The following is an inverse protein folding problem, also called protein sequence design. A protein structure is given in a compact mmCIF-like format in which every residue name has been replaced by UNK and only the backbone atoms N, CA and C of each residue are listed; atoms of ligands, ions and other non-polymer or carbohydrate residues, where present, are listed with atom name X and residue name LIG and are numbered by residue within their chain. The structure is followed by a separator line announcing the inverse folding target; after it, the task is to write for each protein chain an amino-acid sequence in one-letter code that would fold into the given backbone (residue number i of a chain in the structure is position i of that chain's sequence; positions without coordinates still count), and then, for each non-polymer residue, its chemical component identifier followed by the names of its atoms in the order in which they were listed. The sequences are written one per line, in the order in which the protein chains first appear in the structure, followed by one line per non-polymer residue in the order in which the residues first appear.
data_IF_343524076129
#
_entry.id   IF_343524076129
#
_cell.length_a   1.000
_cell.length_b   1.000
_cell.length_c   1.000
_cell.angle_alpha   90.00
_cell.angle_beta   90.00
_cell.angle_gamma   90.00
#
_symmetry.space_group_name_H-M   'P 1'
#
loop_
_entity.id
_entity.type
_entity.pdbx_description
1 polymer ?
#
# COMPACT_ATOMS: atom_id res chain seq x y z
N UNK A 1 -54.16 -3.57 -22.95
CA UNK A 1 -52.80 -4.38 -21.53
C UNK A 1 -51.38 -4.83 -22.23
N UNK A 2 -51.47 -5.73 -23.47
CA UNK A 2 -50.49 -6.73 -23.60
C UNK A 2 -49.30 -5.57 -24.50
N UNK A 3 -49.95 -4.41 -25.29
CA UNK A 3 -48.61 -3.38 -25.35
C UNK A 3 -47.64 -3.06 -23.91
N UNK A 4 -48.62 -2.75 -23.11
CA UNK A 4 -47.73 -2.03 -22.07
C UNK A 4 -47.15 -2.89 -21.27
N UNK A 5 -47.00 -4.13 -20.86
CA UNK A 5 -46.63 -5.10 -20.56
C UNK A 5 -45.40 -5.52 -20.99
N UNK A 6 -45.55 -5.30 -22.47
CA UNK A 6 -44.03 -5.61 -22.91
C UNK A 6 -43.13 -4.87 -23.29
N UNK A 7 -43.42 -3.46 -23.31
CA UNK A 7 -42.97 -2.23 -23.22
C UNK A 7 -42.15 -2.57 -21.70
N UNK A 8 -42.42 -2.90 -20.42
CA UNK A 8 -41.90 -3.41 -19.06
C UNK A 8 -40.99 -4.10 -19.31
N UNK A 9 -41.37 -5.20 -20.07
CA UNK A 9 -39.92 -6.55 -19.70
C UNK A 9 -39.11 -5.66 -20.55
N UNK A 10 -38.73 -5.11 -21.78
CA UNK A 10 -38.06 -4.63 -22.78
C UNK A 10 -37.33 -3.62 -22.10
N UNK A 11 -37.76 -2.56 -21.02
CA UNK A 11 -36.75 -1.88 -20.15
C UNK A 11 -36.10 -2.39 -19.07
N UNK A 12 -36.91 -3.27 -18.52
CA UNK A 12 -36.35 -4.59 -17.28
C UNK A 12 -35.25 -4.85 -18.04
N UNK A 13 -34.94 -6.07 -18.72
CA UNK A 13 -34.06 -6.02 -19.95
C UNK A 13 -32.87 -5.07 -20.42
N UNK A 14 -33.34 -4.33 -20.80
CA UNK A 14 -32.23 -3.05 -21.06
C UNK A 14 -31.52 -2.39 -19.77
N UNK A 15 -32.70 -2.61 -18.38
CA UNK A 15 -31.93 -2.13 -17.49
C UNK A 15 -30.57 -3.57 -16.63
N UNK A 16 -31.07 -4.44 -17.00
CA UNK A 16 -29.95 -5.75 -16.48
C UNK A 16 -29.03 -5.97 -17.42
N UNK A 17 -29.19 -5.85 -18.42
CA UNK A 17 -28.08 -5.51 -19.86
C UNK A 17 -27.20 -4.49 -18.78
N UNK A 18 -27.66 -3.14 -18.43
CA UNK A 18 -26.73 -2.00 -18.17
C UNK A 18 -26.25 -2.24 -17.00
N UNK A 19 -26.45 -2.91 -16.25
CA UNK A 19 -25.98 -3.85 -15.10
C UNK A 19 -24.41 -5.15 -14.95
N UNK A 20 -24.65 -5.38 -16.63
CA UNK A 20 -23.75 -6.63 -17.00
C UNK A 20 -22.66 -5.10 -17.30
N UNK A 21 -22.68 -4.09 -16.61
CA UNK A 21 -21.28 -3.40 -16.83
C UNK A 21 -20.12 -4.52 -16.20
N UNK A 22 -19.78 -4.83 -18.07
CA UNK A 22 -18.16 -5.54 -17.62
C UNK A 22 -17.13 -5.52 -16.57
N UNK A 23 -17.24 -6.61 -15.39
CA UNK A 23 -16.56 -6.85 -15.06
C UNK A 23 -15.51 -7.62 -16.16
N UNK A 24 -14.67 -6.79 -16.97
CA UNK A 24 -13.11 -7.29 -17.09
C UNK A 24 -12.38 -7.69 -16.26
N UNK A 25 -11.84 -8.60 -15.44
CA UNK A 25 -10.94 -8.43 -14.47
C UNK A 25 -9.44 -8.10 -15.45
N UNK A 26 -9.56 -6.94 -14.81
CA UNK A 26 -8.44 -6.25 -15.20
C UNK A 26 -6.81 -7.24 -14.76
N UNK A 27 -6.06 -7.11 -15.79
CA UNK A 27 -4.89 -8.25 -15.97
C UNK A 27 -4.46 -7.59 -14.24
N UNK A 28 -4.06 -7.86 -13.11
CA UNK A 28 -3.85 -7.59 -11.75
C UNK A 28 -2.45 -7.16 -11.69
N UNK A 29 -1.33 -7.19 -12.96
CA UNK A 29 -0.07 -6.47 -13.16
C UNK A 29 -0.62 -4.60 -13.72
N UNK A 30 -1.38 -5.03 -14.64
CA UNK A 30 -1.69 -3.21 -14.97
C UNK A 30 -2.84 -2.31 -13.16
N UNK A 31 -3.40 -3.25 -12.75
CA UNK A 31 -4.17 -2.92 -11.75
C UNK A 31 -3.21 -2.22 -10.67
N UNK A 32 -1.83 -2.84 -10.14
CA UNK A 32 -1.12 -2.89 -9.35
C UNK A 32 -0.16 -1.22 -10.17
N UNK A 33 0.12 -1.57 -11.41
CA UNK A 33 0.75 -0.74 -11.91
C UNK A 33 0.25 0.76 -11.97
N UNK A 34 -1.20 1.12 -12.28
CA UNK A 34 -2.33 2.33 -12.20
C UNK A 34 -2.28 2.59 -10.75
N UNK A 35 -2.59 1.57 -9.79
CA UNK A 35 -2.77 2.03 -8.17
C UNK A 35 -0.89 2.72 -7.99
N UNK A 36 0.25 2.31 -8.41
CA UNK A 36 1.36 2.99 -8.08
C UNK A 36 1.96 3.61 -8.45
N UNK A 37 1.18 4.13 -9.80
CA UNK A 37 0.89 5.70 -10.64
C UNK A 37 0.80 6.54 -9.88
N UNK A 38 -1.01 6.32 -9.80
CA UNK A 38 -1.64 7.24 -8.76
C UNK A 38 -0.49 7.74 -7.20
N UNK A 39 -0.43 6.70 -6.90
CA UNK A 39 0.35 6.78 -5.54
C UNK A 39 1.75 7.61 -5.72
N UNK A 40 2.75 7.87 -6.38
CA UNK A 40 3.69 8.52 -7.14
C UNK A 40 3.55 9.50 -7.35
N UNK A 41 2.55 10.02 -8.43
CA UNK A 41 1.73 10.96 -8.41
C UNK A 41 1.43 12.06 -7.28
N UNK A 42 0.61 11.43 -6.57
CA UNK A 42 0.08 12.05 -5.81
C UNK A 42 1.24 12.52 -4.34
N UNK A 43 2.33 11.15 -4.27
CA UNK A 43 3.26 11.81 -3.49
C UNK A 43 4.58 12.57 -3.95
N UNK A 44 4.49 12.83 -5.20
CA UNK A 44 5.24 14.06 -5.51
C UNK A 44 5.00 14.91 -6.10
N UNK A 45 3.82 15.18 -5.95
CA UNK A 45 2.87 16.24 -5.79
C UNK A 45 2.59 17.12 -4.63
N UNK A 46 2.30 16.40 -3.70
CA UNK A 46 1.72 16.85 -2.28
C UNK A 46 0.04 16.48 -2.38
N UNK A 47 0.00 16.55 -3.30
CA UNK A 47 -1.52 16.32 -3.85
C UNK A 47 -2.13 15.11 -2.64
N UNK A 48 -3.14 15.87 -1.54
CA UNK A 48 -3.56 15.08 -0.38
C UNK A 48 -4.79 14.48 -0.96
N UNK A 49 -5.39 15.16 -1.75
CA UNK A 49 -6.94 14.11 -2.50
C UNK A 49 -6.92 13.35 -3.00
N UNK A 50 -5.84 13.30 -4.01
CA UNK A 50 -5.74 12.04 -4.73
C UNK A 50 -5.08 11.09 -4.14
N UNK A 51 -3.94 11.25 -2.63
CA UNK A 51 -3.91 10.35 -1.94
C UNK A 51 -5.07 9.94 -1.07
N UNK A 52 -5.45 10.56 -0.75
CA UNK A 52 -6.65 10.07 0.03
C UNK A 52 -7.47 8.88 -0.51
N UNK A 53 -7.87 9.48 -1.73
CA UNK A 53 -8.75 8.46 -3.02
C UNK A 53 -8.19 6.87 -3.34
N UNK A 54 -6.89 6.60 -2.98
CA UNK A 54 -5.90 5.87 -3.07
C UNK A 54 -5.61 5.11 -1.70
N UNK A 55 -5.87 6.06 -0.19
CA UNK A 55 -5.66 4.92 0.93
C UNK A 55 -7.07 4.33 1.70
N UNK A 56 -6.82 3.83 2.66
CA UNK A 56 -7.56 3.12 3.10
C UNK A 56 -9.14 4.16 3.69
N UNK A 57 -10.19 3.87 3.35
CA UNK A 57 -11.36 4.72 3.68
C UNK A 57 -11.41 4.91 5.06
N UNK A 58 -10.50 3.98 6.18
CA UNK A 58 -10.56 4.01 7.28
C UNK A 58 -9.79 4.90 7.90
N UNK A 59 -8.41 4.72 7.63
CA UNK A 59 -7.17 5.57 7.86
C UNK A 59 -5.95 4.55 7.29
N UNK A 60 -4.85 5.35 7.34
CA UNK A 60 -3.34 4.36 7.24
C UNK A 60 -2.47 4.67 8.62
N UNK A 61 -1.71 3.47 8.32
CA UNK A 61 -0.83 2.98 9.66
C UNK A 61 0.34 3.40 9.10
N UNK A 62 0.81 4.93 9.80
CA UNK A 62 2.54 5.12 9.69
C UNK A 62 3.62 4.36 10.73
N UNK A 63 4.14 4.08 10.33
CA UNK A 63 6.03 3.03 11.39
C UNK A 63 6.23 3.85 10.89
N UNK A 64 7.43 3.86 11.97
CA UNK A 64 8.98 3.95 11.35
C UNK A 64 9.45 2.64 12.73
N UNK A 65 10.29 2.03 12.70
CA UNK A 65 11.16 1.62 13.79
C UNK A 65 12.95 1.17 13.43
N UNK A 66 13.11 2.04 14.29
CA UNK A 66 14.95 1.58 14.35
C UNK A 66 15.15 -0.14 15.01
N UNK A 67 15.91 -0.55 13.32
CA UNK A 67 16.24 -1.86 14.24
C UNK A 67 17.67 -2.07 14.00
N UNK A 68 18.34 -1.89 15.38
CA UNK A 68 19.77 -1.66 15.78
C UNK A 68 19.43 -2.57 16.63
N UNK A 69 21.05 -3.64 16.60
CA UNK A 69 21.90 -3.91 18.19
C UNK A 69 23.18 -3.18 18.20
N UNK A 70 22.89 -1.45 18.12
CA UNK A 70 24.07 -0.87 18.44
C UNK A 70 24.05 0.50 19.04
N UNK A 71 25.20 0.58 19.32
CA UNK A 71 25.45 1.93 20.39
C UNK A 71 25.14 3.43 19.97
N UNK A 72 23.82 3.66 19.51
CA UNK A 72 23.43 5.26 18.95
C UNK A 72 22.67 5.89 20.03
N UNK A 73 22.61 7.10 20.02
CA UNK A 73 21.46 8.02 20.32
C UNK A 73 20.28 7.30 19.39
N UNK A 74 19.03 6.35 20.04
CA UNK A 74 17.82 5.41 18.93
C UNK A 74 17.26 6.96 19.21
N UNK A 75 16.22 6.98 17.50
CA UNK A 75 15.47 7.42 17.20
C UNK A 75 14.19 6.54 17.90
N UNK A 76 13.02 7.46 17.79
CA UNK A 76 11.55 6.52 18.57
C UNK A 76 11.03 5.70 17.73
N UNK A 77 10.69 4.57 18.15
CA UNK A 77 9.77 4.22 17.46
C UNK A 77 7.95 4.92 17.39
N UNK A 78 7.81 4.94 16.24
CA UNK A 78 6.46 5.39 16.23
C UNK A 78 5.50 4.03 15.47
N UNK A 79 4.05 4.33 15.75
CA UNK A 79 3.11 4.03 14.73
C UNK A 79 1.60 4.55 15.07
N UNK A 80 1.66 5.99 14.12
CA UNK A 80 0.60 6.38 14.04
C UNK A 80 -0.38 6.22 13.49
N UNK A 81 -1.57 5.92 13.60
CA UNK A 81 -2.75 6.12 12.81
C UNK A 81 -3.11 7.45 11.93
N UNK A 82 -3.43 7.85 11.16
CA UNK A 82 -4.05 9.18 10.38
C UNK A 82 -5.26 8.62 9.53
N UNK A 83 -6.96 9.01 10.08
CA UNK A 83 -7.59 9.04 8.94
C UNK A 83 -7.34 9.92 8.03
N UNK A 84 -8.35 9.66 7.42
CA UNK A 84 -8.27 10.47 5.83
C UNK A 84 -8.36 11.95 6.31
N UNK A 85 -8.92 12.65 6.86
CA UNK A 85 -8.96 14.11 7.44
C UNK A 85 -7.69 14.64 8.49
N UNK A 86 -7.05 13.47 8.67
CA UNK A 86 -5.87 13.60 9.55
C UNK A 86 -4.30 13.47 8.60
N UNK A 87 -4.26 13.08 7.46
CA UNK A 87 -3.60 13.02 6.22
C UNK A 87 -3.33 14.98 6.03
N UNK A 88 -2.00 15.13 6.51
CA UNK A 88 -1.46 16.18 6.22
C UNK A 88 -1.11 16.63 5.18
N UNK A 89 -0.66 17.97 5.05
CA UNK A 89 -0.31 18.77 3.57
C UNK A 89 0.69 18.29 3.24
N UNK A 90 1.33 17.81 1.90
CA UNK A 90 2.97 17.49 1.34
C UNK A 90 2.99 15.78 1.85
N UNK A 91 2.06 15.29 2.85
CA UNK A 91 2.07 14.00 2.50
C UNK A 91 3.13 13.80 3.46
N UNK A 92 3.12 14.68 4.63
CA UNK A 92 4.40 14.98 6.05
C UNK A 92 4.03 14.86 7.10
N UNK A 93 3.99 13.26 7.56
CA UNK A 93 3.58 13.01 8.85
C UNK A 93 4.37 13.58 10.04
N UNK A 94 3.70 13.72 11.09
CA UNK A 94 4.40 14.38 12.03
C UNK A 94 5.35 13.35 12.82
N UNK A 95 6.59 13.49 13.76
CA UNK A 95 6.84 12.85 14.79
C UNK A 95 7.48 13.42 15.56
N UNK A 96 7.28 13.17 17.33
CA UNK A 96 7.36 14.17 18.26
C UNK A 96 8.72 13.98 18.40
N UNK A 97 9.97 14.87 18.75
CA UNK A 97 11.38 14.99 18.54
C UNK A 97 12.39 14.38 17.40
N UNK A 98 11.59 14.14 16.65
CA UNK A 98 12.28 13.28 14.77
C UNK A 98 11.92 14.08 13.89
N UNK A 99 12.47 13.89 12.73
CA UNK A 99 12.87 14.15 11.64
C UNK A 99 10.93 13.62 11.07
N UNK A 100 10.48 13.95 10.64
CA UNK A 100 9.02 13.82 9.81
C UNK A 100 8.99 12.48 9.08
N UNK A 101 7.85 11.54 8.91
CA UNK A 101 7.88 11.37 7.75
C UNK A 101 7.08 11.60 6.04
N UNK A 102 8.31 11.69 5.78
CA UNK A 102 7.83 12.55 4.11
C UNK A 102 7.53 11.49 3.36
N UNK A 103 6.70 11.21 2.75
CA UNK A 103 6.47 10.19 1.52
C UNK A 103 7.30 10.01 0.53
N UNK A 104 7.46 11.16 -0.02
CA UNK A 104 8.27 11.87 -1.36
C UNK A 104 9.75 11.59 -1.37
N UNK A 105 10.21 11.50 -0.01
CA UNK A 105 11.59 11.08 0.98
C UNK A 105 12.00 9.69 0.99
N UNK A 106 10.64 9.48 1.26
CA UNK A 106 10.61 7.77 1.75
C UNK A 106 10.69 6.71 0.58
N UNK A 107 9.93 7.35 -0.66
CA UNK A 107 10.12 6.45 -2.06
C UNK A 107 10.62 7.37 -2.76
N UNK A 108 11.61 7.47 -2.36
CA UNK A 108 12.76 8.92 -3.70
C UNK A 108 13.36 8.43 -5.05
N UNK A 109 13.16 6.74 -5.28
CA UNK A 109 13.76 6.52 -6.36
C UNK A 109 12.51 5.97 -7.15
N UNK A 110 11.63 5.32 -6.28
CA UNK A 110 10.44 5.46 -7.13
C UNK A 110 9.63 5.84 -7.52
N UNK A 111 9.79 7.77 -7.32
CA UNK A 111 9.90 8.96 -7.32
C UNK A 111 9.96 9.21 -9.11
N UNK A 112 11.45 9.24 -8.58
CA UNK A 112 12.70 9.40 -9.84
C UNK A 112 12.29 8.62 -11.01
N UNK A 113 11.95 7.46 -10.65
CA UNK A 113 11.47 6.20 -11.21
C UNK A 113 9.73 6.77 -12.38
N UNK A 114 9.07 7.79 -11.71
CA UNK A 114 7.79 7.88 -12.43
C UNK A 114 7.08 6.81 -12.22
N UNK A 115 6.61 6.03 -10.88
CA UNK A 115 6.21 4.76 -10.64
C UNK A 115 6.86 3.71 -12.13
N UNK A 116 7.48 3.94 -12.87
CA UNK A 116 7.86 2.91 -13.74
C UNK A 116 8.65 1.69 -13.53
N UNK A 117 7.81 0.75 -12.70
CA UNK A 117 8.73 -0.21 -11.68
C UNK A 117 8.33 -1.61 -12.81
N UNK A 118 9.52 -2.16 -12.80
CA UNK A 118 9.70 -3.12 -13.61
C UNK A 118 9.88 -5.15 -13.24
N UNK A 119 10.26 -4.75 -12.35
CA UNK A 119 10.67 -6.00 -10.90
C UNK A 119 9.48 -5.65 -10.48
N UNK A 120 8.37 -6.58 -10.82
CA UNK A 120 7.11 -6.89 -10.04
C UNK A 120 7.31 -8.80 -10.02
N UNK A 121 7.38 -9.27 -8.73
CA UNK A 121 7.25 -10.46 -7.97
C UNK A 121 6.29 -11.12 -7.69
N UNK A 122 5.54 -12.18 -8.02
CA UNK A 122 4.56 -12.77 -6.91
C UNK A 122 4.91 -13.69 -6.39
N UNK A 123 4.47 -13.67 -5.01
CA UNK A 123 4.75 -14.36 -3.55
C UNK A 123 4.07 -15.14 -3.38
N UNK A 124 3.91 -16.36 -3.70
CA UNK A 124 2.64 -17.48 -2.99
C UNK A 124 3.31 -17.67 -1.90
N UNK A 125 2.26 -18.01 -1.21
CA UNK A 125 2.11 -18.47 0.36
C UNK A 125 2.69 -17.40 1.13
N UNK A 126 2.99 -16.02 0.55
CA UNK A 126 3.15 -14.97 1.71
C UNK A 126 2.09 -14.17 1.77
N UNK A 127 1.99 -13.58 2.71
CA UNK A 127 1.04 -12.35 3.12
C UNK A 127 1.31 -11.38 4.54
N UNK A 128 0.86 -10.23 4.14
CA UNK A 128 1.46 -9.28 5.27
C UNK A 128 0.34 -8.97 6.42
N UNK A 129 -0.81 -8.83 5.54
CA UNK A 129 -2.16 -9.53 6.46
C UNK A 129 -2.86 -10.29 6.68
N UNK A 130 -3.28 -10.51 7.95
CA UNK A 130 -4.18 -12.22 7.96
C UNK A 130 -5.23 -11.65 7.29
N UNK A 131 -6.17 -12.76 6.65
CA UNK A 131 -7.00 -12.46 6.65
C UNK A 131 -8.57 -12.16 6.85
N UNK A 132 -8.11 -11.90 7.52
CA UNK A 132 -9.58 -11.01 9.08
C UNK A 132 -8.96 -9.58 8.95
N UNK A 133 -7.76 -9.77 9.25
CA UNK A 133 -6.97 -8.03 9.95
C UNK A 133 -7.20 -7.20 8.67
N UNK A 134 -8.46 -6.36 8.94
CA UNK A 134 -8.10 -4.54 8.73
C UNK A 134 -6.82 -4.03 9.60
N UNK A 135 -6.07 -3.86 9.50
CA UNK A 135 -5.18 -2.59 10.37
C UNK A 135 -6.10 -1.39 10.53
N UNK A 136 -7.05 -1.83 11.45
CA UNK A 136 -7.65 -0.92 12.94
C UNK A 136 -6.52 -0.57 13.43
N UNK A 137 -6.74 0.53 14.45
CA UNK A 137 -6.03 1.30 15.45
C UNK A 137 -5.57 0.33 16.55
N UNK A 138 -6.65 -0.64 17.11
CA UNK A 138 -6.52 -1.91 17.99
C UNK A 138 -5.49 -2.95 17.58
N UNK A 139 -5.52 -3.18 16.05
CA UNK A 139 -4.56 -4.45 15.89
C UNK A 139 -2.94 -3.96 15.20
N UNK A 140 -2.48 -2.98 15.57
CA UNK A 140 -1.15 -2.78 15.17
C UNK A 140 0.15 -3.68 15.21
N UNK A 141 0.08 -4.67 14.05
CA UNK A 141 1.73 -5.27 14.39
C UNK A 141 2.69 -4.49 15.34
N UNK A 142 3.49 -5.65 16.09
CA UNK A 142 4.60 -5.39 17.04
C UNK A 142 5.80 -5.06 15.67
N UNK A 143 6.50 -4.77 16.36
CA UNK A 143 7.69 -4.25 15.40
C UNK A 143 8.54 -5.64 15.36
N UNK A 144 8.75 -6.41 15.98
CA UNK A 144 8.77 -8.12 15.99
C UNK A 144 8.59 -8.24 14.73
N UNK A 145 7.29 -8.38 14.95
CA UNK A 145 6.10 -8.95 13.99
C UNK A 145 6.33 -8.54 12.35
N UNK A 146 6.32 -6.90 12.17
CA UNK A 146 6.68 -6.48 11.02
C UNK A 146 7.82 -6.41 10.69
N UNK A 147 8.81 -6.60 11.33
CA UNK A 147 10.54 -6.87 10.91
C UNK A 147 10.08 -8.19 10.49
N UNK A 148 9.88 -9.28 11.29
CA UNK A 148 9.83 -10.42 10.78
C UNK A 148 8.72 -11.28 9.57
N UNK A 149 7.57 -10.18 9.47
CA UNK A 149 6.70 -10.34 7.95
C UNK A 149 7.34 -9.68 6.83
N UNK A 150 8.27 -8.20 6.82
CA UNK A 150 9.17 -8.31 5.73
C UNK A 150 10.61 -8.97 5.70
N UNK A 151 11.02 -9.12 6.65
CA UNK A 151 12.00 -10.49 6.54
C UNK A 151 11.94 -11.64 5.40
N UNK A 152 10.97 -11.98 5.45
CA UNK A 152 10.14 -13.30 5.10
C UNK A 152 9.98 -12.91 3.36
N UNK A 153 9.42 -11.81 3.02
CA UNK A 153 8.57 -10.96 1.74
C UNK A 153 10.69 -11.00 0.92
N UNK A 154 11.51 -10.58 1.85
CA UNK A 154 12.05 -10.55 1.19
C UNK A 154 13.38 -11.25 0.89
N UNK A 155 13.24 -11.94 2.05
CA UNK A 155 14.13 -13.50 1.84
C UNK A 155 13.91 -14.13 0.78
N UNK A 156 12.33 -14.22 0.92
CA UNK A 156 11.47 -15.43 -0.73
C UNK A 156 12.13 -14.73 -1.66
N UNK A 157 11.90 -13.36 -1.99
CA UNK A 157 12.37 -12.63 -3.15
C UNK A 157 13.35 -13.09 -3.98
N UNK A 158 14.59 -13.30 -2.82
CA UNK A 158 15.79 -13.82 -3.22
C UNK A 158 16.85 -12.67 -3.69
N UNK A 159 16.16 -11.10 -3.59
CA UNK A 159 16.84 -9.74 -4.28
C UNK A 159 17.44 -9.28 -2.72
N UNK A 160 18.54 -8.31 -2.82
CA UNK A 160 18.90 -7.70 -2.20
C UNK A 160 19.72 -6.34 -2.77
N UNK A 161 18.79 -5.70 -3.28
CA UNK A 161 18.76 -4.30 -3.74
C UNK A 161 17.79 -3.00 -3.51
N UNK A 162 18.52 -2.36 -3.45
CA UNK A 162 17.68 -0.79 -2.95
C UNK A 162 16.70 -0.14 -3.94
N UNK A 163 16.68 -0.69 -5.45
CA UNK A 163 15.95 -0.57 -6.32
C UNK A 163 14.74 -0.82 -6.16
N UNK A 164 13.61 0.11 -6.25
CA UNK A 164 12.23 -0.20 -6.63
C UNK A 164 11.37 -1.26 -6.94
N UNK A 165 10.68 -2.12 -6.05
CA UNK A 165 10.39 -3.04 -6.35
C UNK A 165 8.75 -3.05 -5.98
N UNK A 166 8.14 -4.80 -6.75
CA UNK A 166 6.82 -4.87 -6.11
C UNK A 166 6.73 -6.11 -6.07
N UNK A 167 6.14 -6.42 -4.93
CA UNK A 167 6.28 -8.12 -4.49
C UNK A 167 4.64 -8.09 -4.25
N UNK A 168 3.77 -8.73 -5.26
CA UNK A 168 2.30 -9.35 -5.19
C UNK A 168 2.25 -10.75 -3.99
N UNK A 169 0.85 -10.19 -3.16
CA UNK A 169 1.77 -11.16 -2.20
C UNK A 169 0.03 -11.75 -2.30
N UNK A 170 -0.47 -12.98 -1.21
CA UNK A 170 -1.34 -13.81 -1.08
C UNK A 170 -2.48 -12.34 -0.55
N UNK A 171 -3.49 -12.91 -0.17
CA UNK A 171 -4.83 -11.97 0.44
C UNK A 171 -5.27 -10.68 -0.35
N UNK A 172 -4.97 -10.66 -1.94
CA UNK A 172 -5.01 -9.80 -2.48
C UNK A 172 -4.25 -8.41 -2.15
N UNK A 173 -2.95 -8.49 -1.22
CA UNK A 173 -1.81 -7.40 -1.19
C UNK A 173 -0.58 -7.55 -2.25
N UNK A 174 -0.42 -6.37 -2.51
CA UNK A 174 0.92 -5.98 -3.04
C UNK A 174 1.87 -5.06 -1.99
N UNK A 175 3.64 -5.57 -1.93
CA UNK A 175 4.04 -4.43 -1.18
C UNK A 175 5.31 -3.82 -2.38
N UNK A 176 5.31 -2.25 -2.31
CA UNK A 176 5.99 -1.31 -3.05
C UNK A 176 7.18 -1.00 -2.25
N UNK A 177 8.48 -1.58 -2.34
CA UNK A 177 9.64 -1.20 -1.14
C UNK A 177 10.88 -0.33 -2.01
N UNK A 178 11.47 0.26 -1.86
CA UNK A 178 12.89 0.49 -1.71
C UNK A 178 14.04 0.18 -0.23
N UNK A 179 14.70 -1.40 -0.17
CA UNK A 179 14.78 -1.98 0.51
C UNK A 179 15.76 -3.09 0.28
N UNK A 180 16.40 -3.37 1.53
CA UNK A 180 17.89 -4.52 1.24
C UNK A 180 17.93 -4.77 2.67
N UNK A 181 18.26 -6.12 2.66
CA UNK A 181 18.62 -6.93 3.92
C UNK A 181 20.27 -6.74 4.50
N UNK A 182 20.41 -6.20 5.73
CA UNK A 182 21.37 -6.22 6.32
C UNK A 182 21.59 -6.86 7.81
N UNK A 183 22.65 -7.47 7.72
CA UNK A 183 22.74 -8.62 9.18
C UNK A 183 21.44 -9.27 9.24
N UNK A 184 20.62 -9.74 8.58
CA UNK A 184 19.63 -10.40 8.39
C UNK A 184 18.39 -9.59 9.03
N UNK A 185 18.50 -7.81 9.44
CA UNK A 185 17.66 -7.21 9.59
C UNK A 185 16.74 -6.79 7.85
N UNK A 186 15.75 -6.17 7.44
CA UNK A 186 15.20 -5.56 6.60
C UNK A 186 15.30 -4.34 6.92
N UNK A 187 15.99 -3.67 6.14
CA UNK A 187 16.47 -2.10 6.04
C UNK A 187 15.28 -1.53 4.98
N UNK A 188 14.81 0.08 5.22
CA UNK A 188 14.26 0.71 3.84
C UNK A 188 12.60 1.02 4.28
N UNK A 189 12.14 1.13 3.07
CA UNK A 189 10.91 1.79 3.01
C UNK A 189 9.70 0.79 2.70
N UNK A 190 8.58 0.68 2.65
CA UNK A 190 7.81 -0.01 2.57
C UNK A 190 5.98 0.79 2.71
N UNK A 191 5.30 0.37 1.10
CA UNK A 191 4.11 0.66 1.44
C UNK A 191 3.10 -0.25 1.15
N UNK A 192 2.21 -0.53 1.76
CA UNK A 192 1.46 -1.68 1.97
C UNK A 192 0.36 -1.60 1.12
N UNK A 193 -0.41 -2.55 0.10
CA UNK A 193 -1.72 -1.82 -0.47
C UNK A 193 -2.34 -3.66 -0.22
N UNK A 194 -3.71 -3.37 0.08
CA UNK A 194 -4.81 -4.24 0.12
C UNK A 194 -5.94 -3.55 -0.69
N UNK A 195 -6.32 -4.58 -1.75
CA UNK A 195 -7.69 -4.75 -2.60
C UNK A 195 -8.86 -4.80 -1.58
N UNK A 196 -9.74 -3.47 -1.53
CA UNK A 196 -10.85 -3.48 -1.13
C UNK A 196 -11.85 -2.43 -1.74
N UNK A 197 -12.89 -3.26 -1.58
CA UNK A 197 -13.99 -2.52 -2.19
C UNK A 197 -14.11 -2.58 -4.28
N UNK A 198 -12.69 -3.30 -4.51
CA UNK A 198 -12.51 -3.58 -6.00
C UNK A 198 -11.03 -3.12 -6.13
N UNK A 199 -10.82 -2.19 -5.45
CA UNK A 199 -9.29 -1.01 -5.71
C UNK A 199 -8.44 -1.54 -4.56
N UNK A 200 -7.21 -1.61 -5.21
CA UNK A 200 -6.13 -1.61 -3.81
C UNK A 200 -5.83 0.16 -3.45
N UNK A 201 -5.94 0.27 -2.15
CA UNK A 201 -5.63 1.11 -0.99
C UNK A 201 -4.51 1.24 -0.18
N UNK A 202 -3.75 2.14 -0.18
CA UNK A 202 -2.52 2.18 0.85
C UNK A 202 -2.74 1.66 2.28
N UNK A 203 -2.55 0.81 2.63
CA UNK A 203 -3.05 0.50 4.51
C UNK A 203 -2.04 0.98 5.19
N UNK A 204 -0.80 0.53 4.86
CA UNK A 204 0.41 1.04 5.48
C UNK A 204 1.26 1.65 5.28
N UNK A 205 2.47 2.52 5.58
CA UNK A 205 3.56 3.19 5.49
C UNK A 205 4.52 2.67 6.17
N UNK A 206 5.52 1.83 6.03
CA UNK A 206 6.42 1.35 6.85
C UNK A 206 7.94 1.79 6.66
N UNK A 207 8.51 2.19 7.48
CA UNK A 207 10.24 3.13 7.60
C UNK A 207 11.02 2.50 8.39
N UNK A 208 11.76 1.14 7.92
CA UNK A 208 12.77 0.00 8.40
C UNK A 208 14.28 1.37 8.66
N UNK A 209 14.66 1.90 9.59
CA UNK A 209 15.98 2.11 9.69
C UNK A 209 17.32 1.27 10.88
#
# INVERSE_FOLDING_TARGET
MKKAFCRIIVLILMCITLISCSFTKGNTTSEIKQTVNKFVHAIKTGNIEEFVNIANPYGILVIRNYITGGYGLRGKNIRNFYKPNEISSGLIFPVDGELPVKLSELFHSTVQLGGKINNIKKLKGIYFTNKREYIQYNNIPSTKEIVNRIYKILNKAGKNYETPAIYVLDNDEFLLCEAKIINSLPVGSFVLFKKLEGDYKVIAVIDLK
#
